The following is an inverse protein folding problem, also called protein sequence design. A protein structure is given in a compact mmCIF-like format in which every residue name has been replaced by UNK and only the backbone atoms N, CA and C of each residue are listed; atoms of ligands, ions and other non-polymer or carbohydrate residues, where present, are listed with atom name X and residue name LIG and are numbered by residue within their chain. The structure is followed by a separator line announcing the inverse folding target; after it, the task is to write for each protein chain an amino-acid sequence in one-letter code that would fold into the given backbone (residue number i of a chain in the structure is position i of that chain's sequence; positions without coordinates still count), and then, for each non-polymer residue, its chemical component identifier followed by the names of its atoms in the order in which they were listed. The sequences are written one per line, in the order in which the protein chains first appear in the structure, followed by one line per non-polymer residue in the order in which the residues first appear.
data_IF_376480015528
#
_entry.id   IF_376480015528
#
_cell.length_a   1.000
_cell.length_b   1.000
_cell.length_c   1.000
_cell.angle_alpha   90.00
_cell.angle_beta   90.00
_cell.angle_gamma   90.00
#
_symmetry.space_group_name_H-M   'P 1'
#
loop_
_entity.id
_entity.type
_entity.pdbx_description
1 polymer ?
#
# COMPACT_ATOMS: atom_id res chain seq x y z
N UNK A 1 -5.93 -23.37 14.05
CA UNK A 1 -5.93 -22.00 14.32
C UNK A 1 -7.31 -21.85 14.20
N UNK A 2 -7.18 -20.61 15.50
CA UNK A 2 -8.89 -19.67 15.67
C UNK A 2 -8.87 -18.50 14.39
N UNK A 3 -9.52 -19.16 13.62
CA UNK A 3 -9.70 -18.06 12.42
C UNK A 3 -10.19 -16.69 12.73
N UNK A 4 -11.31 -16.43 13.86
CA UNK A 4 -11.28 -14.94 14.53
C UNK A 4 -10.19 -14.36 14.90
N UNK A 5 -8.96 -15.53 15.76
CA UNK A 5 -8.18 -14.54 16.36
C UNK A 5 -6.80 -14.49 15.62
N UNK A 6 -6.72 -14.90 14.33
CA UNK A 6 -6.06 -14.34 13.09
C UNK A 6 -6.83 -13.65 12.23
N UNK A 7 -7.97 -13.09 12.13
CA UNK A 7 -8.52 -11.80 11.50
C UNK A 7 -8.33 -11.21 12.57
N UNK A 8 -8.62 -10.80 13.74
CA UNK A 8 -8.32 -9.95 14.55
C UNK A 8 -6.67 -9.24 14.78
N UNK A 9 -5.71 -10.26 14.89
CA UNK A 9 -4.33 -9.68 14.00
C UNK A 9 -4.29 -8.85 13.31
N UNK A 10 -4.55 -9.73 12.00
CA UNK A 10 -4.53 -8.83 10.77
C UNK A 10 -5.35 -6.97 10.92
N UNK A 11 -6.47 -7.63 11.33
CA UNK A 11 -7.52 -6.03 11.65
C UNK A 11 -6.22 -5.22 12.40
N UNK A 12 -5.82 -5.54 13.62
CA UNK A 12 -5.04 -4.86 14.12
C UNK A 12 -3.25 -4.48 13.32
N UNK A 13 -3.41 -4.86 12.44
CA UNK A 13 -2.18 -4.41 11.04
C UNK A 13 -2.53 -3.32 10.32
N UNK A 14 -4.22 -3.39 10.44
CA UNK A 14 -4.86 -2.48 9.35
C UNK A 14 -5.32 -1.42 10.25
N UNK A 15 -4.83 -1.33 11.56
CA UNK A 15 -5.91 -0.21 12.23
C UNK A 15 -4.55 0.70 12.63
N UNK A 16 -4.58 1.42 11.17
CA UNK A 16 -3.56 2.73 11.38
C UNK A 16 -3.75 3.30 10.36
N UNK A 17 -3.65 4.76 10.50
CA UNK A 17 -3.84 5.38 8.96
C UNK A 17 -2.36 5.62 7.47
N UNK A 18 -1.72 5.84 8.47
CA UNK A 18 -0.50 5.40 7.35
C UNK A 18 -0.67 4.16 6.72
N UNK A 19 -0.38 3.53 7.24
CA UNK A 19 -1.20 1.60 6.66
C UNK A 19 -1.79 1.67 5.67
N UNK A 20 -3.45 2.43 5.85
CA UNK A 20 -4.23 2.16 5.09
C UNK A 20 -3.56 2.64 3.64
N UNK A 21 -3.20 4.18 3.86
CA UNK A 21 -2.57 5.10 3.06
C UNK A 21 -1.50 4.01 2.11
N UNK A 22 -0.65 3.51 2.72
CA UNK A 22 -0.08 2.56 1.87
C UNK A 22 -0.35 1.54 1.32
N UNK A 23 -1.41 0.53 1.75
CA UNK A 23 -2.20 -0.27 1.00
C UNK A 23 -3.35 0.23 -0.07
N UNK A 24 -3.16 1.25 0.07
CA UNK A 24 -4.33 2.03 -0.71
C UNK A 24 -3.42 2.25 -2.10
N UNK A 25 -2.02 2.80 -1.82
CA UNK A 25 -1.18 3.80 -3.36
C UNK A 25 -0.67 1.78 -3.75
N UNK A 26 -0.54 1.04 -3.27
CA UNK A 26 0.19 -0.18 -3.81
C UNK A 26 -1.24 -0.78 -4.53
N UNK A 27 -2.99 -0.65 -3.99
CA UNK A 27 -3.63 -0.87 -4.76
C UNK A 27 -4.24 -0.43 -6.27
N UNK A 28 -3.59 0.56 -6.21
CA UNK A 28 -3.30 1.39 -7.89
C UNK A 28 -2.15 0.95 -8.52
N UNK A 29 -1.24 0.88 -7.44
CA UNK A 29 0.07 0.46 -8.70
C UNK A 29 0.74 -1.39 -8.76
N UNK A 30 1.10 -1.66 -9.82
CA UNK A 30 1.71 -2.97 -9.56
C UNK A 30 2.72 -3.42 -8.41
N UNK A 31 3.52 -2.30 -8.26
CA UNK A 31 5.12 -2.50 -7.08
C UNK A 31 5.16 -1.00 -7.06
N UNK A 32 5.38 -0.65 -5.92
CA UNK A 32 5.99 0.59 -5.42
C UNK A 32 7.63 0.14 -4.63
N UNK A 33 8.67 1.25 -5.00
CA UNK A 33 9.75 1.30 -3.89
C UNK A 33 9.64 2.41 -2.55
N UNK A 34 10.58 2.35 -1.89
CA UNK A 34 10.50 3.33 -0.98
C UNK A 34 9.99 5.16 -1.21
N UNK A 35 11.51 4.89 -1.84
CA UNK A 35 11.09 5.99 -2.35
C UNK A 35 9.62 6.57 -3.05
N UNK A 36 9.09 5.77 -4.38
CA UNK A 36 8.35 6.22 -4.79
C UNK A 36 7.00 6.70 -3.57
N UNK A 37 7.12 5.58 -2.85
CA UNK A 37 5.74 5.78 -1.11
C UNK A 37 5.81 7.63 -0.71
N UNK A 38 7.21 7.23 -0.33
CA UNK A 38 7.70 8.93 0.20
C UNK A 38 7.66 10.35 -0.73
N UNK A 39 7.77 10.06 -2.06
CA UNK A 39 7.19 11.11 -2.85
C UNK A 39 5.49 11.30 -3.25
N UNK A 40 4.44 10.06 -3.03
CA UNK A 40 3.43 9.43 -2.66
C UNK A 40 2.39 10.15 -1.29
N UNK A 41 3.21 9.83 -0.56
CA UNK A 41 2.77 10.24 0.55
C UNK A 41 3.28 11.05 1.56
N UNK A 42 4.23 11.78 1.02
CA UNK A 42 4.62 12.96 1.75
C UNK A 42 5.29 12.68 3.09
N UNK A 43 6.01 11.27 3.71
CA UNK A 43 6.29 10.69 4.56
C UNK A 43 7.76 10.35 4.48
N UNK A 44 8.69 10.38 5.50
CA UNK A 44 9.72 9.83 5.20
C UNK A 44 10.26 8.37 5.02
N UNK A 45 11.07 8.13 4.53
CA UNK A 45 11.26 7.05 4.42
C UNK A 45 11.21 5.80 5.48
N UNK A 46 12.36 6.23 6.20
CA UNK A 46 12.39 5.45 7.84
C UNK A 46 10.95 5.31 8.52
N UNK A 47 10.16 6.17 8.11
CA UNK A 47 8.69 5.76 8.71
C UNK A 47 7.79 5.39 8.13
N UNK A 48 7.69 5.35 6.93
CA UNK A 48 7.54 4.03 5.46
C UNK A 48 7.60 2.99 5.61
N UNK A 49 8.90 2.68 6.13
CA UNK A 49 9.78 1.28 6.15
C UNK A 49 9.22 0.10 7.18
N UNK A 50 8.77 1.14 8.76
CA UNK A 50 8.81 0.74 9.34
C UNK A 50 7.46 0.27 9.32
N UNK A 51 6.27 1.06 8.65
CA UNK A 51 5.04 0.57 8.36
C UNK A 51 4.78 -0.60 7.50
N UNK A 52 5.64 -0.47 6.58
CA UNK A 52 6.17 -1.69 5.41
C UNK A 52 6.66 -2.83 6.08
N UNK A 53 7.42 -3.02 7.57
CA UNK A 53 7.68 -3.88 7.95
C UNK A 53 6.40 -4.58 8.78
N UNK A 54 5.65 -3.91 9.63
CA UNK A 54 4.77 -4.74 9.98
C UNK A 54 3.46 -4.90 9.01
N UNK A 55 3.04 -4.15 8.01
CA UNK A 55 2.26 -5.00 7.19
C UNK A 55 2.44 -6.43 6.07
N UNK A 56 4.30 -6.55 5.90
CA UNK A 56 4.75 -7.67 5.81
C UNK A 56 4.61 -8.72 6.88
N UNK A 57 5.16 -8.26 7.84
CA UNK A 57 5.04 -9.40 8.98
C UNK A 57 3.46 -9.56 9.41
N UNK A 58 2.18 -9.08 9.07
CA UNK A 58 0.65 -9.71 9.00
C UNK A 58 0.72 -9.98 7.74
N UNK A 59 1.69 -10.26 6.71
CA UNK A 59 1.08 -10.95 5.32
C UNK A 59 0.54 -10.43 4.38
N UNK A 60 0.23 -9.29 4.40
CA UNK A 60 -1.30 -7.86 3.64
C UNK A 60 -0.19 -7.41 2.35
N UNK A 61 1.70 -7.26 2.40
CA UNK A 61 2.70 -6.46 1.50
C UNK A 61 3.44 -8.15 1.26
N UNK A 62 4.31 -8.09 0.08
CA UNK A 62 5.40 -8.73 0.04
C UNK A 62 6.10 -7.63 -0.75
N UNK A 63 7.67 -7.90 -0.33
CA UNK A 63 8.76 -7.69 -1.25
C UNK A 63 9.62 -8.39 -2.60
N UNK A 64 9.79 -7.62 -3.39
CA UNK A 64 10.79 -7.98 -4.33
C UNK A 64 11.93 -7.45 -4.34
N UNK A 65 13.49 -7.96 -4.05
CA UNK A 65 14.65 -7.11 -4.15
C UNK A 65 15.15 -7.31 -5.99
N UNK A 66 15.49 -5.81 -6.55
CA UNK A 66 16.05 -5.70 -7.57
C UNK A 66 17.18 -5.11 -7.72
N UNK A 67 18.52 -5.88 -7.99
CA UNK A 67 19.72 -4.67 -7.72
C UNK A 67 19.97 -4.16 -6.12
N UNK A 68 19.65 -2.97 -5.54
CA UNK A 68 20.06 -2.41 -4.82
C UNK A 68 18.43 -2.16 -4.10
N UNK A 69 17.53 -2.01 -5.18
CA UNK A 69 16.26 -1.32 -5.09
C UNK A 69 14.83 -2.51 -4.21
N UNK A 70 14.43 -2.26 -3.33
CA UNK A 70 13.24 -3.19 -2.55
C UNK A 70 11.95 -2.46 -3.00
N UNK A 71 10.82 -3.11 -3.98
CA UNK A 71 9.79 -3.05 -4.29
C UNK A 71 8.48 -3.75 -3.71
N UNK A 72 7.60 -3.49 -3.08
CA UNK A 72 6.56 -3.77 -2.08
C UNK A 72 5.49 -3.72 -3.66
N UNK A 73 4.33 -4.73 -3.11
CA UNK A 73 3.48 -5.02 -3.70
C UNK A 73 2.18 -5.49 -2.74
N UNK A 74 1.09 -5.53 -2.95
CA UNK A 74 -0.01 -6.67 -2.36
C UNK A 74 0.43 -7.94 -2.92
N UNK A 75 0.04 -8.64 -1.32
CA UNK A 75 0.23 -10.16 -1.58
C UNK A 75 -0.70 -11.21 -2.38
N UNK A 76 -1.92 -10.41 -2.46
CA UNK A 76 -3.38 -10.87 -3.09
C UNK A 76 -3.96 -9.55 -2.94
N UNK A 77 -5.28 -10.05 -4.81
CA UNK A 77 -6.31 -9.20 -4.97
C UNK A 77 -7.31 -8.62 -3.69
N UNK A 78 -7.33 -10.06 -2.66
CA UNK A 78 -8.34 -10.29 -1.59
C UNK A 78 -7.68 -9.09 -0.86
N UNK A 79 -6.57 -8.41 -0.55
CA UNK A 79 -6.27 -7.42 0.17
C UNK A 79 -6.93 -6.20 -0.43
N UNK A 80 -6.72 -6.00 -1.71
CA UNK A 80 -7.78 -4.82 -2.25
C UNK A 80 -9.03 -4.44 -2.23
N UNK A 81 -9.54 -6.04 -2.39
CA UNK A 81 -11.04 -6.16 -2.40
C UNK A 81 -11.55 -5.75 -0.82
N UNK A 82 -10.64 -5.85 0.37
CA UNK A 82 -10.74 -6.25 1.89
C UNK A 82 -10.78 -4.73 2.22
N UNK A 83 -10.04 -4.16 1.52
CA UNK A 83 -9.90 -2.35 1.56
C UNK A 83 -10.70 -1.44 0.85
N UNK A 84 -11.31 -2.02 -0.62
CA UNK A 84 -12.59 -1.72 -0.89
C UNK A 84 -14.26 -1.42 -0.26
N UNK A 85 -14.36 -3.10 0.48
CA UNK A 85 -15.23 -3.11 1.21
C UNK A 85 -15.60 -2.30 2.74
N UNK A 86 -14.11 -2.19 3.35
CA UNK A 86 -13.66 -1.66 4.53
C UNK A 86 -14.15 -0.16 4.27
N UNK A 87 -13.68 0.75 3.17
CA UNK A 87 -14.31 1.96 2.96
C UNK A 87 -15.72 2.36 2.41
N UNK A 88 -16.40 1.21 1.27
CA UNK A 88 -17.87 1.19 1.70
C UNK A 88 -18.78 1.65 3.36
N UNK A 89 -18.34 -0.04 3.53
CA UNK A 89 -18.76 0.27 5.21
C UNK A 89 -18.57 1.47 6.23
N UNK A 90 -17.22 2.12 6.31
CA UNK A 90 -16.50 3.11 6.89
C UNK A 90 -17.33 4.60 6.77
N UNK A 91 -18.02 4.76 5.36
CA UNK A 91 -18.72 5.65 4.64
C UNK A 91 -19.90 5.55 4.76
N UNK A 92 -20.69 4.60 5.01
CA UNK A 92 -21.96 3.98 5.06
C UNK A 92 -22.68 4.26 6.92
N UNK A 93 -21.22 3.99 7.41
CA UNK A 93 -21.33 4.24 8.83
C UNK A 93 -21.18 5.34 9.28
N UNK A 94 -20.44 5.97 8.63
CA UNK A 94 -19.75 7.60 9.27
C UNK A 94 -21.29 8.73 8.41
N UNK A 95 -21.85 8.10 7.10
CA UNK A 95 -23.61 9.03 7.03
C UNK A 95 -24.11 8.61 8.04
N UNK A 96 -24.56 7.70 8.53
CA UNK A 96 -25.47 7.20 9.78
C UNK A 96 -25.14 7.78 11.05
N UNK A 97 -23.69 8.55 11.06
CA UNK A 97 -23.24 8.76 12.21
C UNK A 97 -23.67 10.58 12.01
N UNK A 98 -23.60 11.00 11.23
CA UNK A 98 -24.16 12.48 10.51
C UNK A 98 -22.35 13.20 10.42
N UNK A 99 -21.13 12.61 9.82
CA UNK A 99 -19.82 12.61 10.29
C UNK A 99 -19.33 12.41 8.13
N UNK A 100 -18.81 13.37 8.00
CA UNK A 100 -18.33 13.64 6.71
C UNK A 100 -16.93 12.85 6.51
N UNK A 101 -16.97 11.91 5.72
CA UNK A 101 -15.63 11.59 5.67
C UNK A 101 -14.64 12.42 4.31
N UNK A 102 -13.34 12.18 4.36
CA UNK A 102 -12.42 12.86 3.62
C UNK A 102 -11.82 11.63 3.69
N UNK A 103 -11.86 10.83 2.19
CA UNK A 103 -10.47 9.97 2.09
C UNK A 103 -9.42 10.94 1.35
N UNK A 104 -8.25 10.54 1.73
CA UNK A 104 -7.33 11.57 0.74
C UNK A 104 -7.11 10.12 -0.64
N UNK A 105 -7.69 11.13 -1.95
CA UNK A 105 -7.47 10.48 -2.74
C UNK A 105 -5.66 10.76 -3.16
N UNK A 106 -5.07 9.61 -3.42
CA UNK A 106 -3.82 9.65 -4.14
C UNK A 106 -3.87 9.89 -5.47
N UNK A 107 -3.85 10.75 -5.97
CA UNK A 107 -3.82 11.25 -7.59
C UNK A 107 -2.41 10.86 -7.87
N UNK A 108 -2.17 9.85 -8.48
CA UNK A 108 -1.16 9.26 -9.19
C UNK A 108 -1.31 8.51 -10.22
N UNK A 109 -0.50 8.26 -11.53
CA UNK A 109 -0.55 7.82 -12.45
C UNK A 109 -0.45 6.43 -12.72
N UNK A 110 -1.41 5.11 -13.07
CA UNK A 110 -0.61 4.07 -12.46
C UNK A 110 0.57 3.49 -13.54
N UNK A 111 1.41 3.26 -12.83
CA UNK A 111 3.06 3.36 -14.25
C UNK A 111 3.49 4.27 -13.92
N UNK A 112 3.76 5.43 -13.56
CA UNK A 112 4.29 6.51 -13.21
C UNK A 112 5.86 6.02 -12.51
N UNK A 113 6.94 6.50 -13.78
CA UNK A 113 8.22 5.76 -13.37
C UNK A 113 8.51 6.42 -11.82
N UNK A 114 9.28 5.81 -10.99
CA UNK A 114 9.69 5.92 -9.74
C UNK A 114 10.53 7.65 -9.74
N UNK A 115 10.22 8.76 -9.31
CA UNK A 115 10.73 10.26 -9.51
C UNK A 115 12.35 10.35 -9.42
N UNK A 116 13.00 9.01 -8.64
CA UNK A 116 14.24 9.34 -7.86
C UNK A 116 14.81 9.01 -8.94
N UNK A 117 16.26 9.20 -9.34
CA UNK A 117 17.10 8.89 -10.00
C UNK A 117 17.94 7.73 -9.85
N UNK A 118 17.41 6.86 -8.85
CA UNK A 118 17.70 5.29 -8.58
C UNK A 118 17.35 4.32 -9.17
N UNK A 119 15.84 4.29 -9.12
CA UNK A 119 14.94 4.15 -9.42
C UNK A 119 14.38 3.74 -11.05
N UNK A 120 14.54 5.08 -11.49
CA UNK A 120 14.09 5.77 -13.10
C UNK A 120 15.44 5.12 -14.20
N UNK A 121 17.00 4.78 -13.57
CA UNK A 121 17.42 4.00 -14.39
C UNK A 121 17.44 3.18 -15.06
N UNK A 122 16.13 2.38 -14.76
CA UNK A 122 16.05 0.89 -14.78
C UNK A 122 15.47 0.57 -15.50
N UNK A 123 14.21 1.37 -15.02
CA UNK A 123 12.76 0.89 -15.89
C UNK A 123 12.79 0.79 -17.69
N UNK A 124 13.87 1.66 -17.92
CA UNK A 124 14.61 1.41 -19.77
C UNK A 124 14.93 0.18 -19.98
N UNK A 125 15.55 -0.93 -19.09
CA UNK A 125 16.27 -1.95 -19.05
C UNK A 125 15.40 -3.22 -18.96
N UNK A 126 14.20 -3.14 -18.45
CA UNK A 126 13.22 -4.65 -18.74
C UNK A 126 12.61 -4.30 -19.93
N UNK A 127 13.26 -4.44 -21.19
CA UNK A 127 12.09 -4.93 -22.55
C UNK A 127 11.22 -5.66 -22.29
N UNK A 128 9.78 -5.82 -22.91
CA UNK A 128 9.01 -6.56 -22.44
C UNK A 128 9.41 -7.80 -22.94
N UNK A 129 9.09 -9.13 -21.32
CA UNK A 129 9.34 -10.49 -21.55
C UNK A 129 8.35 -10.71 -23.34
N UNK A 130 8.68 -11.29 -24.47
CA UNK A 130 8.26 -11.79 -25.45
C UNK A 130 7.57 -12.83 -24.67
#
# INVERSE_FOLDING_TARGET
MDGHKYSARMLKALAHPVRLQILDALSTDVQACVCHLESLLQLRQAYISQQLATLREAGLVQDRREGLNVYYSLTSTAVSDGLQNLRSFSSEIAQIQDKKLQFKSIEHDPGEPCPCPRCHEKIERLEPMR
#
